data_IF_635259988415
#
_entry.id   IF_635259988415
#
_cell.length_a   1.000
_cell.length_b   1.000
_cell.length_c   1.000
_cell.angle_alpha   90.00
_cell.angle_beta   90.00
_cell.angle_gamma   90.00
#
_symmetry.space_group_name_H-M   'P 1'
#
loop_
_entity.id
_entity.type
_entity.pdbx_description
1 polymer ?
#
# COMPACT_ATOMS: atom_id res chain seq x y z
N UNK A 1 -11.79 54.95 -59.40
CA UNK A 1 -12.79 54.90 -58.68
C UNK A 1 -12.54 53.58 -57.33
N UNK A 2 -11.87 53.73 -56.75
CA UNK A 2 -11.96 53.82 -54.87
C UNK A 2 -12.73 52.64 -54.48
N UNK A 3 -11.90 51.97 -53.25
CA UNK A 3 -11.38 52.74 -52.17
C UNK A 3 -10.82 51.36 -51.28
N UNK A 4 -9.80 50.89 -50.32
CA UNK A 4 -9.16 50.40 -48.96
C UNK A 4 -10.65 49.57 -48.45
N UNK A 5 -9.92 48.78 -47.82
CA UNK A 5 -8.86 48.24 -46.59
C UNK A 5 -8.31 47.47 -46.30
N UNK A 6 -7.33 47.64 -45.01
CA UNK A 6 -6.37 47.05 -44.56
C UNK A 6 -6.42 45.73 -43.55
N UNK A 7 -6.06 44.82 -43.14
CA UNK A 7 -5.10 44.38 -41.71
C UNK A 7 -4.46 43.00 -42.74
N UNK A 8 -2.97 42.89 -42.05
CA UNK A 8 -1.99 43.13 -40.84
C UNK A 8 -2.47 42.85 -39.32
N UNK A 9 -1.60 41.28 -39.23
CA UNK A 9 -1.27 40.60 -38.13
C UNK A 9 -0.47 39.13 -38.54
N UNK A 10 0.16 38.86 -38.22
CA UNK A 10 1.46 39.03 -36.83
C UNK A 10 2.38 37.37 -37.28
N UNK A 11 3.35 37.57 -37.56
CA UNK A 11 4.55 36.52 -37.44
C UNK A 11 4.65 36.01 -36.20
N UNK A 12 4.28 34.76 -36.12
CA UNK A 12 4.46 33.85 -34.93
C UNK A 12 5.29 33.06 -35.28
N UNK A 13 6.83 33.14 -34.27
CA UNK A 13 8.16 32.27 -34.42
C UNK A 13 8.13 31.05 -33.89
N UNK A 14 7.76 29.83 -34.83
CA UNK A 14 7.96 28.49 -33.68
C UNK A 14 9.32 28.33 -33.82
N UNK A 15 9.82 28.33 -32.72
CA UNK A 15 10.97 27.77 -32.52
C UNK A 15 10.57 26.44 -31.91
N UNK A 16 11.39 26.03 -32.50
CA UNK A 16 11.18 24.11 -32.29
C UNK A 16 12.12 23.46 -30.84
N UNK A 17 10.69 23.31 -29.81
CA UNK A 17 10.66 22.57 -29.03
C UNK A 17 11.53 21.27 -28.89
N UNK A 18 12.70 21.24 -28.56
CA UNK A 18 14.07 20.27 -28.62
C UNK A 18 12.65 18.68 -27.96
N UNK A 19 12.63 17.69 -28.81
CA UNK A 19 12.30 16.72 -28.87
C UNK A 19 13.18 15.84 -27.92
N UNK A 20 12.84 15.88 -26.21
CA UNK A 20 13.30 15.02 -25.95
C UNK A 20 13.15 13.80 -25.36
N UNK A 21 13.07 12.78 -26.25
CA UNK A 21 12.56 11.60 -26.45
C UNK A 21 13.96 10.70 -26.32
N UNK A 22 15.03 11.05 -25.54
CA UNK A 22 16.62 10.32 -25.68
C UNK A 22 16.71 9.34 -24.72
N UNK A 23 15.47 9.21 -24.12
CA UNK A 23 15.71 8.66 -22.84
C UNK A 23 14.81 7.30 -22.47
N UNK A 24 14.21 6.64 -23.25
CA UNK A 24 14.05 5.46 -23.59
C UNK A 24 14.30 4.58 -22.93
N UNK A 25 14.38 4.01 -21.58
CA UNK A 25 14.98 2.82 -21.17
C UNK A 25 13.46 2.26 -21.21
N UNK A 26 13.43 0.99 -22.18
CA UNK A 26 13.52 -0.32 -22.02
C UNK A 26 13.63 -1.64 -21.65
N UNK A 27 13.80 -1.33 -20.78
CA UNK A 27 13.21 -2.18 -19.07
C UNK A 27 13.16 -3.71 -19.71
N UNK A 28 13.73 -4.77 -19.57
CA UNK A 28 13.77 -6.08 -19.86
C UNK A 28 12.83 -6.72 -19.72
N UNK A 29 12.04 -6.86 -21.16
CA UNK A 29 11.39 -7.65 -20.86
C UNK A 29 10.91 -9.29 -20.85
N UNK A 30 11.13 -9.73 -19.16
CA UNK A 30 11.12 -10.90 -18.71
C UNK A 30 9.52 -11.61 -19.32
N UNK A 31 9.50 -11.64 -20.71
CA UNK A 31 9.23 -12.64 -21.44
C UNK A 31 8.94 -14.17 -21.46
N UNK A 32 8.31 -14.76 -19.94
CA UNK A 32 8.33 -16.28 -20.03
C UNK A 32 6.92 -17.22 -20.86
N UNK A 33 7.65 -17.46 -21.98
CA UNK A 33 6.93 -18.49 -22.71
C UNK A 33 8.27 -19.53 -22.35
N UNK A 34 7.10 -20.66 -21.92
CA UNK A 34 7.51 -22.34 -21.91
C UNK A 34 7.49 -22.70 -23.44
N UNK A 35 8.34 -23.73 -23.58
CA UNK A 35 8.23 -24.95 -24.66
C UNK A 35 9.59 -24.78 -25.52
N UNK A 36 10.40 -25.82 -25.26
CA UNK A 36 11.69 -26.18 -26.68
C UNK A 36 12.69 -26.39 -26.29
N UNK A 37 12.63 -27.80 -26.53
CA UNK A 37 13.51 -28.94 -26.09
C UNK A 37 14.79 -28.77 -26.78
N UNK A 38 16.39 -29.20 -26.78
CA UNK A 38 16.68 -30.00 -26.73
C UNK A 38 17.62 -30.00 -25.76
N UNK A 39 18.19 -31.79 -25.74
CA UNK A 39 19.32 -32.74 -24.91
C UNK A 39 20.71 -32.60 -25.45
N UNK A 40 21.06 -32.75 -24.70
CA UNK A 40 22.90 -33.61 -24.69
C UNK A 40 23.85 -32.31 -23.57
N UNK A 41 24.36 -32.54 -23.09
CA UNK A 41 25.71 -32.73 -23.07
C UNK A 41 26.68 -32.09 -21.97
N UNK A 42 26.98 -33.09 -20.91
CA UNK A 42 28.62 -32.93 -20.03
C UNK A 42 28.68 -31.98 -19.45
N UNK A 43 28.96 -32.65 -17.72
CA UNK A 43 29.38 -32.44 -16.69
C UNK A 43 31.24 -31.78 -17.02
N UNK A 44 31.33 -30.56 -16.45
CA UNK A 44 32.46 -30.30 -15.29
C UNK A 44 32.61 -29.33 -14.00
N UNK A 45 32.87 -30.36 -12.76
CA UNK A 45 33.08 -30.32 -11.72
C UNK A 45 33.77 -28.73 -11.63
N UNK A 46 34.08 -28.69 -10.39
CA UNK A 46 35.26 -27.55 -9.87
C UNK A 46 34.84 -26.14 -9.66
N UNK A 47 35.36 -25.69 -8.90
CA UNK A 47 35.84 -25.42 -7.90
C UNK A 47 35.43 -24.35 -6.55
N UNK A 48 34.97 -23.88 -5.38
CA UNK A 48 35.57 -23.74 -4.29
C UNK A 48 35.63 -22.40 -3.37
N UNK A 49 35.57 -22.27 -2.36
CA UNK A 49 35.45 -21.50 -1.08
C UNK A 49 34.58 -20.48 -0.62
N UNK A 50 33.93 -20.94 0.61
CA UNK A 50 34.19 -20.26 2.03
C UNK A 50 33.11 -19.56 2.30
N UNK A 51 32.83 -20.17 3.73
CA UNK A 51 31.88 -19.94 4.84
C UNK A 51 31.86 -18.23 4.90
N UNK A 52 31.01 -17.39 5.07
CA UNK A 52 30.94 -16.86 6.37
C UNK A 52 29.30 -16.05 6.51
N UNK A 53 28.73 -15.90 7.79
CA UNK A 53 27.72 -15.10 8.76
C UNK A 53 27.06 -14.28 7.95
N UNK A 54 25.94 -13.84 7.96
CA UNK A 54 25.33 -13.03 9.37
C UNK A 54 23.81 -13.38 9.20
N UNK A 55 23.32 -13.29 10.51
CA UNK A 55 22.13 -14.12 10.65
C UNK A 55 20.88 -11.93 10.89
N UNK A 56 20.08 -11.84 10.43
CA UNK A 56 19.30 -11.17 10.66
C UNK A 56 18.45 -11.08 11.85
N UNK A 57 18.78 -10.52 12.73
CA UNK A 57 17.62 -10.43 14.22
C UNK A 57 17.20 -9.07 13.84
N UNK A 58 16.05 -8.46 13.72
CA UNK A 58 14.88 -7.61 14.12
C UNK A 58 14.59 -7.63 15.39
N UNK A 59 14.14 -6.43 16.24
CA UNK A 59 14.27 -6.36 17.65
C UNK A 59 12.80 -6.41 18.50
N UNK A 60 12.67 -7.18 19.81
CA UNK A 60 11.89 -7.39 20.22
C UNK A 60 11.04 -6.13 21.14
N UNK A 61 9.87 -5.97 21.62
CA UNK A 61 9.36 -5.12 22.81
C UNK A 61 8.84 -6.24 23.67
N UNK A 62 9.21 -6.40 24.80
CA UNK A 62 8.79 -7.34 25.96
C UNK A 62 7.63 -5.83 26.73
N UNK A 63 7.42 -6.29 28.46
CA UNK A 63 7.04 -7.50 28.59
C UNK A 63 5.67 -7.85 29.37
N UNK A 64 5.03 -9.00 30.02
CA UNK A 64 4.00 -9.43 31.33
C UNK A 64 4.64 -10.48 31.71
N UNK A 65 5.13 -9.81 33.08
CA UNK A 65 5.12 -10.75 34.52
C UNK A 65 5.29 -12.29 34.77
N UNK A 66 6.03 -12.72 35.27
CA UNK A 66 5.79 -13.06 36.97
C UNK A 66 7.04 -13.79 37.34
N UNK A 67 7.36 -13.47 38.83
CA UNK A 67 8.00 -14.23 39.69
C UNK A 67 9.67 -15.00 39.98
N UNK A 68 10.11 -14.57 41.11
CA UNK A 68 10.61 -14.74 42.08
C UNK A 68 11.75 -15.87 41.99
N UNK A 69 12.80 -15.67 42.45
CA UNK A 69 13.74 -16.26 43.20
C UNK A 69 15.51 -15.80 43.56
N UNK A 70 16.16 -15.36 44.72
CA UNK A 70 17.39 -15.44 45.41
C UNK A 70 18.43 -15.43 44.36
N UNK A 71 19.48 -14.82 44.42
CA UNK A 71 21.05 -15.23 44.32
C UNK A 71 21.68 -14.14 44.40
N UNK A 72 22.47 -13.78 45.45
CA UNK A 72 23.26 -12.47 45.33
C UNK A 72 24.99 -12.24 44.32
N UNK A 73 25.61 -10.97 44.58
CA UNK A 73 26.40 -11.03 43.86
C UNK A 73 27.08 -10.15 42.98
N UNK A 74 27.41 -9.52 42.61
CA UNK A 74 28.72 -8.55 43.05
C UNK A 74 28.84 -7.03 42.66
N UNK A 75 29.74 -6.68 43.14
CA UNK A 75 30.70 -5.26 42.98
C UNK A 75 30.14 -4.14 41.96
N UNK A 76 30.27 -2.86 43.01
CA UNK A 76 30.66 -1.59 42.75
C UNK A 76 32.06 -1.59 41.74
N UNK A 77 31.88 -0.97 40.90
CA UNK A 77 33.03 0.02 40.33
C UNK A 77 32.45 1.30 39.46
N UNK A 78 32.44 2.00 39.94
CA UNK A 78 33.48 3.58 40.35
C UNK A 78 33.21 4.29 38.83
N UNK A 79 32.73 5.46 39.16
CA UNK A 79 32.99 6.64 38.30
C UNK A 79 32.77 7.48 39.16
N UNK A 80 33.45 8.52 40.16
CA UNK A 80 34.33 10.13 39.70
C UNK A 80 33.16 10.62 39.28
N UNK A 81 32.47 11.77 39.51
CA UNK A 81 33.06 12.54 40.41
C UNK A 81 32.62 13.85 40.21
N UNK A 82 32.02 15.04 40.87
CA UNK A 82 31.61 16.30 41.11
C UNK A 82 31.26 16.36 42.52
N UNK A 83 31.96 18.15 42.54
CA UNK A 83 32.10 18.79 44.06
C UNK A 83 30.68 19.20 44.63
N UNK A 84 30.41 18.95 45.92
CA UNK A 84 29.39 19.68 46.41
C UNK A 84 30.40 20.16 47.65
N UNK A 85 29.96 21.04 48.04
CA UNK A 85 31.34 22.08 49.18
C UNK A 85 29.99 22.16 50.37
N UNK A 86 30.63 21.16 51.14
CA UNK A 86 29.62 21.20 52.35
C UNK A 86 31.18 22.35 53.63
N UNK A 87 30.13 22.73 54.55
CA UNK A 87 30.70 24.00 55.32
C UNK A 87 31.02 23.28 56.66
N UNK A 88 32.66 23.13 56.91
CA UNK A 88 33.28 22.79 58.24
C UNK A 88 32.39 23.50 59.12
N UNK A 89 32.52 22.31 60.30
CA UNK A 89 32.13 22.32 61.74
C UNK A 89 32.05 21.28 62.78
N UNK A 90 33.14 20.51 62.77
CA UNK A 90 33.37 19.57 63.84
C UNK A 90 34.20 18.74 64.37
N UNK A 91 34.71 19.54 65.15
CA UNK A 91 36.46 19.79 65.69
C UNK A 91 36.22 18.43 66.28
N UNK A 92 36.86 16.93 65.83
CA UNK A 92 37.18 15.75 66.39
C UNK A 92 38.31 16.19 68.16
N UNK A 93 38.09 15.78 68.63
CA UNK A 93 38.76 15.89 69.96
C UNK A 93 39.55 14.51 69.62
N UNK A 94 40.02 14.29 69.17
CA UNK A 94 41.34 13.41 69.42
C UNK A 94 41.99 13.33 70.82
N UNK A 95 41.19 11.98 71.56
CA UNK A 95 42.45 11.81 72.49
C UNK A 95 43.57 11.04 72.25
N UNK A 96 44.93 11.93 72.05
CA UNK A 96 45.98 11.17 71.22
C UNK A 96 46.21 10.33 72.64
N UNK A 97 46.39 9.44 72.69
CA UNK A 97 47.13 8.33 73.92
C UNK A 97 48.05 8.34 74.07
N UNK A 98 48.62 9.22 74.71
CA UNK A 98 49.93 9.61 75.33
C UNK A 98 50.07 8.31 76.97
N UNK A 99 50.62 7.32 76.68
CA UNK A 99 50.71 6.37 77.66
C UNK A 99 51.93 7.19 78.75
N UNK A 100 51.83 8.12 79.43
CA UNK A 100 53.26 8.30 80.82
C UNK A 100 52.45 8.17 82.10
N UNK A 101 52.72 6.69 82.38
CA UNK A 101 52.77 7.01 84.05
C UNK A 101 51.38 7.63 84.81
N UNK A 102 51.63 6.53 85.78
CA UNK A 102 50.42 6.67 86.96
C UNK A 102 50.68 7.64 87.63
N UNK A 103 49.72 8.41 87.27
CA UNK A 103 49.05 9.40 88.16
C UNK A 103 47.61 9.51 88.35
N UNK A 104 47.31 8.64 89.92
CA UNK A 104 45.90 8.85 90.22
C UNK A 104 45.63 9.61 90.90
N UNK A 105 45.42 10.71 89.69
CA UNK A 105 44.78 12.51 90.14
C UNK A 105 43.30 12.01 90.22
N UNK A 106 42.88 11.59 91.19
CA UNK A 106 41.44 12.13 91.64
C UNK A 106 40.74 12.86 90.77
N UNK A 107 40.20 12.93 89.85
CA UNK A 107 39.50 13.92 89.11
C UNK A 107 38.94 14.82 90.32
N UNK A 108 39.00 16.34 90.23
CA UNK A 108 38.46 17.47 91.46
C UNK A 108 36.73 17.01 91.50
N UNK A 109 36.08 17.16 92.84
CA UNK A 109 34.66 17.03 92.36
C UNK A 109 33.95 17.90 91.55
N UNK A 110 34.36 18.94 91.21
CA UNK A 110 34.39 20.40 90.40
C UNK A 110 35.05 20.05 88.95
N UNK A 111 35.71 19.28 88.39
CA UNK A 111 35.84 18.64 87.22
C UNK A 111 34.81 17.42 86.71
N UNK A 112 34.55 16.68 87.47
CA UNK A 112 33.13 15.41 87.78
C UNK A 112 32.34 16.03 87.75
N UNK A 113 31.73 17.63 88.26
CA UNK A 113 30.29 18.05 87.91
C UNK A 113 30.01 18.55 87.16
N UNK A 114 31.25 19.21 86.45
CA UNK A 114 31.47 19.58 84.87
C UNK A 114 31.64 19.25 83.93
N UNK A 115 32.26 17.53 84.02
CA UNK A 115 32.08 16.79 82.85
C UNK A 115 30.62 16.20 82.81
N UNK A 116 29.78 16.04 83.78
CA UNK A 116 28.52 15.65 84.20
C UNK A 116 27.53 16.18 83.63
N UNK A 117 27.82 17.82 83.65
CA UNK A 117 26.93 19.17 82.71
C UNK A 117 27.27 19.15 81.72
N UNK A 118 28.63 19.20 80.45
CA UNK A 118 28.62 18.71 78.96
C UNK A 118 27.82 17.37 78.44
N UNK A 119 28.34 16.34 79.47
CA UNK A 119 27.94 15.31 79.15
C UNK A 119 26.26 15.28 79.02
N UNK A 120 25.53 15.85 79.92
CA UNK A 120 23.92 16.49 79.80
C UNK A 120 23.64 17.48 78.59
N UNK A 121 24.67 18.31 78.61
CA UNK A 121 23.78 19.11 77.30
C UNK A 121 24.22 18.59 76.08
N UNK A 122 25.72 17.54 75.76
CA UNK A 122 25.10 16.89 74.74
C UNK A 122 24.42 15.52 74.18
N UNK A 123 23.88 15.18 75.59
CA UNK A 123 22.99 14.52 75.61
C UNK A 123 21.68 14.89 74.87
N UNK A 124 21.04 16.33 75.79
CA UNK A 124 19.79 17.19 75.02
C UNK A 124 20.06 17.51 73.44
N UNK A 125 21.59 17.84 73.12
CA UNK A 125 21.76 18.23 71.47
C UNK A 125 21.28 17.08 70.73
N UNK A 126 22.18 16.31 70.83
CA UNK A 126 21.75 14.28 70.56
C UNK A 126 20.12 13.82 70.36
N UNK A 127 19.42 14.45 71.26
CA UNK A 127 17.92 13.85 71.38
C UNK A 127 17.49 15.12 70.27
N UNK A 128 17.33 16.39 70.65
CA UNK A 128 17.20 17.07 69.15
C UNK A 128 17.89 16.74 67.68
N UNK A 129 18.65 16.29 67.97
CA UNK A 129 19.16 15.77 66.57
C UNK A 129 18.68 14.45 66.16
N UNK A 130 18.17 13.60 66.78
CA UNK A 130 17.09 12.52 66.39
C UNK A 130 16.10 12.82 66.18
N UNK A 131 15.65 14.59 67.39
CA UNK A 131 13.83 13.88 66.86
C UNK A 131 13.77 14.96 65.15
N UNK A 132 15.03 15.63 65.19
CA UNK A 132 14.82 16.34 63.55
C UNK A 132 14.70 15.07 62.35
N UNK A 133 16.11 14.15 62.76
CA UNK A 133 15.88 12.89 61.79
C UNK A 133 15.03 12.20 61.65
N UNK A 134 14.22 12.46 62.75
CA UNK A 134 12.97 11.38 62.81
C UNK A 134 11.94 12.07 61.93
N UNK A 135 11.52 13.64 61.85
CA UNK A 135 10.82 14.34 61.28
C UNK A 135 11.08 14.39 60.02
N UNK A 136 12.67 14.08 59.48
CA UNK A 136 13.09 13.99 58.12
C UNK A 136 12.54 12.82 57.74
N UNK A 137 12.79 11.56 58.90
CA UNK A 137 12.42 10.17 57.64
C UNK A 137 10.69 10.12 57.16
N UNK A 138 10.11 10.99 58.01
CA UNK A 138 8.92 11.12 58.36
C UNK A 138 7.75 11.52 56.57
N UNK A 139 8.58 12.77 56.42
CA UNK A 139 8.44 13.65 55.51
C UNK A 139 8.95 12.83 54.20
N UNK A 140 10.32 12.19 54.50
CA UNK A 140 10.59 11.03 53.04
C UNK A 140 9.70 9.94 52.79
N UNK A 141 9.33 9.18 53.70
CA UNK A 141 8.45 8.57 53.70
C UNK A 141 6.64 9.19 53.13
N UNK A 142 6.61 10.39 53.64
CA UNK A 142 5.35 11.04 53.05
C UNK A 142 5.16 11.20 51.45
N UNK A 143 6.44 12.10 50.89
CA UNK A 143 7.29 12.30 49.68
C UNK A 143 6.89 10.76 48.88
N UNK A 144 7.81 9.78 49.63
CA UNK A 144 7.45 8.34 48.63
C UNK A 144 6.47 7.43 48.42
N UNK A 145 5.40 8.20 49.36
CA UNK A 145 3.77 7.27 49.36
C UNK A 145 3.23 7.90 48.23
N UNK A 146 3.05 9.83 48.27
CA UNK A 146 2.81 10.36 46.99
C UNK A 146 3.84 10.23 45.81
N UNK A 147 4.77 9.93 45.73
CA UNK A 147 5.50 9.71 44.16
C UNK A 147 4.95 8.41 44.20
N UNK A 148 5.12 7.53 44.84
CA UNK A 148 4.35 5.97 44.26
C UNK A 148 3.06 5.86 43.75
N UNK A 149 1.63 6.59 44.34
CA UNK A 149 0.75 7.06 44.01
C UNK A 149 0.88 7.97 42.44
N UNK A 150 1.58 8.25 42.90
CA UNK A 150 1.29 9.51 41.26
C UNK A 150 1.82 7.95 40.43
N UNK A 151 2.49 7.33 40.49
CA UNK A 151 3.16 6.75 39.18
C UNK A 151 2.00 5.62 39.10
N UNK A 152 1.65 4.87 39.86
CA UNK A 152 0.65 3.93 40.24
C UNK A 152 -0.92 3.99 39.16
N UNK A 153 -1.18 6.14 39.55
CA UNK A 153 -2.37 6.30 38.98
C UNK A 153 -2.14 6.43 37.47
N UNK A 154 -0.64 7.08 37.25
CA UNK A 154 -0.40 7.30 35.65
C UNK A 154 -0.36 6.05 34.87
N UNK A 155 0.57 5.08 35.11
CA UNK A 155 0.20 3.83 34.79
C UNK A 155 -1.18 3.59 34.78
N UNK A 156 -1.79 3.14 35.60
CA UNK A 156 -3.23 3.22 35.50
C UNK A 156 -4.19 3.66 34.10
N UNK A 157 -4.23 4.66 34.16
CA UNK A 157 -4.49 5.65 33.20
C UNK A 157 -3.99 5.11 31.81
N UNK A 158 -2.94 4.79 31.66
CA UNK A 158 -2.03 4.57 30.49
C UNK A 158 -2.56 2.89 29.80
N UNK A 159 -2.62 2.22 31.28
CA UNK A 159 -3.44 1.22 30.68
C UNK A 159 -4.77 1.09 30.16
N UNK A 160 -5.46 2.03 30.83
CA UNK A 160 -7.15 2.00 30.45
C UNK A 160 -7.21 2.55 29.14
N UNK A 161 -6.35 3.65 28.72
CA UNK A 161 -6.54 4.57 27.76
C UNK A 161 -5.95 3.53 26.85
N UNK A 162 -5.16 2.72 27.15
CA UNK A 162 -4.11 1.37 25.87
C UNK A 162 -5.72 0.73 25.69
N UNK A 163 -6.16 0.20 26.97
CA UNK A 163 -7.63 -1.30 26.85
C UNK A 163 -8.44 -0.15 26.20
N UNK A 164 -9.09 1.15 25.93
CA UNK A 164 -10.37 1.61 25.62
C UNK A 164 -9.87 1.35 23.86
N UNK A 165 -8.72 2.06 23.56
CA UNK A 165 -8.22 1.91 22.05
C UNK A 165 -7.95 0.93 21.70
N UNK A 166 -7.54 -0.06 22.16
CA UNK A 166 -7.71 -1.34 21.67
C UNK A 166 -9.30 -2.31 21.21
N UNK A 167 -10.04 -2.15 22.21
CA UNK A 167 -11.63 -2.21 22.43
C UNK A 167 -11.90 -1.50 20.79
N UNK A 168 -11.79 -0.15 20.67
CA UNK A 168 -12.10 0.57 19.48
C UNK A 168 -11.45 -0.32 18.01
N UNK A 169 -10.28 -0.49 18.40
CA UNK A 169 -9.51 -1.62 16.97
C UNK A 169 -10.22 -2.69 16.88
N UNK A 170 -10.78 -3.62 18.47
CA UNK A 170 -11.25 -4.58 17.78
C UNK A 170 -12.65 -4.85 16.98
N UNK A 171 -13.26 -3.67 17.87
CA UNK A 171 -14.86 -3.82 17.50
C UNK A 171 -14.35 -3.10 15.13
N UNK A 172 -13.86 -2.28 15.46
CA UNK A 172 -13.53 -1.86 14.01
C UNK A 172 -13.13 -3.04 13.01
N UNK A 173 -12.34 -3.74 13.57
CA UNK A 173 -12.26 -5.41 12.91
C UNK A 173 -13.11 -5.70 13.01
N UNK A 174 -13.50 -6.42 13.71
CA UNK A 174 -15.04 -7.41 13.54
C UNK A 174 -15.92 -6.63 12.73
N UNK A 175 -16.40 -5.08 12.76
CA UNK A 175 -17.65 -4.70 11.24
C UNK A 175 -16.55 -5.14 9.91
N UNK A 176 -15.27 -5.09 9.69
CA UNK A 176 -14.77 -5.05 8.50
C UNK A 176 -14.78 -6.48 8.19
N UNK A 177 -14.47 -7.57 9.22
CA UNK A 177 -14.57 -8.32 8.99
C UNK A 177 -16.14 -9.18 8.66
N UNK A 178 -16.85 -8.56 9.22
CA UNK A 178 -18.31 -9.20 8.69
C UNK A 178 -19.03 -8.22 7.71
N UNK A 179 -18.45 -7.11 6.93
CA UNK A 179 -18.72 -6.57 6.02
C UNK A 179 -18.03 -7.35 4.91
N UNK A 180 -16.75 -8.17 4.84
CA UNK A 180 -16.46 -8.70 4.29
C UNK A 180 -16.99 -10.03 4.07
N UNK A 181 -17.25 -10.66 5.14
CA UNK A 181 -17.69 -11.36 4.80
C UNK A 181 -19.48 -11.72 4.22
N UNK A 182 -20.05 -10.31 4.15
CA UNK A 182 -21.55 -10.42 3.36
C UNK A 182 -20.89 -10.15 2.24
N UNK A 183 -20.19 -9.57 1.56
CA UNK A 183 -19.66 -9.58 0.61
C UNK A 183 -18.84 -10.62 -0.46
N UNK A 184 -18.68 -11.62 0.11
CA UNK A 184 -18.57 -12.74 -0.07
C UNK A 184 -19.49 -13.74 -0.21
N UNK A 185 -20.59 -14.21 0.57
CA UNK A 185 -21.69 -14.70 0.67
C UNK A 185 -22.58 -13.78 -0.71
N UNK A 186 -22.51 -12.54 -0.83
CA UNK A 186 -23.29 -12.30 -2.26
C UNK A 186 -22.07 -12.64 -3.28
N UNK A 187 -21.13 -12.53 -3.46
CA UNK A 187 -20.21 -12.67 -4.57
C UNK A 187 -20.26 -14.05 -4.82
N UNK A 188 -20.59 -15.26 -3.53
CA UNK A 188 -20.75 -16.80 -4.20
C UNK A 188 -21.83 -16.97 -4.93
N UNK A 189 -23.40 -16.29 -4.16
CA UNK A 189 -24.41 -16.31 -4.92
C UNK A 189 -24.32 -16.31 -6.20
N UNK A 190 -23.99 -15.02 -6.95
CA UNK A 190 -23.60 -14.11 -7.96
C UNK A 190 -22.95 -15.49 -9.15
N UNK A 191 -22.20 -15.94 -8.18
CA UNK A 191 -21.27 -17.31 -9.05
C UNK A 191 -22.03 -18.31 -9.62
N UNK A 192 -22.88 -18.84 -8.42
CA UNK A 192 -23.78 -20.11 -8.66
C UNK A 192 -25.49 -19.13 -9.61
N UNK A 193 -25.35 -18.16 -9.50
CA UNK A 193 -26.37 -17.64 -10.75
C UNK A 193 -25.62 -17.89 -12.31
N UNK A 194 -24.19 -17.07 -12.03
CA UNK A 194 -23.90 -16.82 -13.33
C UNK A 194 -23.34 -18.34 -13.93
N UNK A 195 -23.43 -19.42 -13.07
CA UNK A 195 -23.11 -21.31 -13.52
C UNK A 195 -24.33 -21.39 -14.16
N UNK A 196 -25.07 -20.91 -13.35
CA UNK A 196 -26.69 -21.70 -13.87
C UNK A 196 -27.36 -20.87 -15.31
N UNK A 197 -27.20 -19.48 -15.57
CA UNK A 197 -27.40 -18.75 -16.42
C UNK A 197 -25.85 -19.85 -17.43
N UNK A 198 -25.02 -19.80 -17.56
CA UNK A 198 -24.33 -20.41 -18.60
C UNK A 198 -24.22 -22.18 -18.78
N UNK A 199 -25.11 -23.02 -18.08
CA UNK A 199 -25.25 -24.17 -18.02
C UNK A 199 -26.60 -23.76 -19.16
N UNK A 200 -27.52 -23.20 -18.56
CA UNK A 200 -28.77 -22.92 -19.49
C UNK A 200 -28.83 -22.41 -21.09
N UNK A 201 -27.67 -21.27 -21.23
CA UNK A 201 -26.97 -20.90 -22.49
C UNK A 201 -26.67 -21.88 -23.42
N UNK A 202 -25.73 -23.04 -22.34
CA UNK A 202 -25.07 -24.16 -23.07
C UNK A 202 -26.19 -25.11 -23.71
N UNK A 203 -27.59 -25.36 -23.30
CA UNK A 203 -28.24 -26.22 -22.95
C UNK A 203 -29.31 -25.42 -24.70
N UNK A 204 -29.65 -24.25 -24.27
CA UNK A 204 -29.74 -24.04 -25.60
C UNK A 204 -29.61 -24.07 -27.21
N UNK A 205 -27.90 -23.52 -26.88
CA UNK A 205 -26.76 -23.54 -27.70
C UNK A 205 -27.33 -24.77 -28.48
N UNK A 206 -27.28 -26.31 -27.82
CA UNK A 206 -26.94 -27.89 -27.86
C UNK A 206 -28.33 -27.71 -28.78
N UNK A 207 -29.50 -27.06 -28.26
CA UNK A 207 -31.11 -26.97 -29.40
C UNK A 207 -30.75 -26.44 -30.77
N UNK A 208 -30.04 -25.16 -30.33
CA UNK A 208 -30.33 -24.84 -31.55
C UNK A 208 -29.09 -24.87 -32.64
N UNK A 209 -28.02 -25.51 -32.92
CA UNK A 209 -27.20 -26.30 -33.03
C UNK A 209 -28.20 -27.53 -33.63
N UNK A 210 -29.16 -28.67 -32.54
CA UNK A 210 -29.74 -29.58 -33.24
C UNK A 210 -30.54 -29.36 -34.38
N UNK A 211 -31.23 -28.41 -34.16
CA UNK A 211 -32.13 -27.42 -35.37
C UNK A 211 -31.45 -26.94 -36.85
N UNK A 212 -30.05 -26.26 -36.49
CA UNK A 212 -29.34 -25.81 -37.58
C UNK A 212 -29.03 -27.32 -38.69
N UNK A 213 -28.86 -28.48 -37.71
CA UNK A 213 -28.20 -29.92 -38.20
C UNK A 213 -29.48 -30.22 -39.02
N UNK A 214 -30.46 -30.21 -38.44
CA UNK A 214 -31.94 -30.81 -38.75
C UNK A 214 -32.20 -30.01 -40.17
N UNK A 215 -31.85 -28.57 -40.12
CA UNK A 215 -32.50 -27.60 -41.69
C UNK A 215 -31.41 -27.83 -42.93
N UNK A 216 -30.53 -27.88 -42.56
CA UNK A 216 -29.03 -28.46 -43.32
C UNK A 216 -29.51 -29.61 -43.90
N UNK A 217 -29.81 -30.80 -43.18
CA UNK A 217 -30.16 -31.97 -43.49
C UNK A 217 -31.45 -32.04 -44.86
N UNK A 218 -32.29 -31.47 -44.53
CA UNK A 218 -33.68 -30.84 -44.99
C UNK A 218 -33.05 -30.42 -46.95
N UNK A 219 -32.44 -29.58 -46.83
CA UNK A 219 -31.77 -28.61 -47.56
C UNK A 219 -30.75 -29.38 -48.58
N UNK A 220 -30.12 -30.73 -48.00
CA UNK A 220 -29.44 -31.32 -49.18
C UNK A 220 -30.65 -32.24 -49.15
N UNK A 221 -31.05 -33.12 -48.74
CA UNK A 221 -32.04 -33.94 -49.17
C UNK A 221 -33.45 -33.29 -50.86
N UNK A 222 -33.20 -31.65 -50.48
CA UNK A 222 -34.16 -31.14 -51.54
C UNK A 222 -32.33 -30.82 -52.26
N UNK A 223 -31.85 -30.36 -52.21
CA UNK A 223 -30.94 -30.32 -53.57
C UNK A 223 -30.48 -31.20 -54.19
N UNK A 224 -30.31 -32.52 -53.72
CA UNK A 224 -30.05 -33.97 -54.19
C UNK A 224 -31.82 -34.42 -55.02
N UNK A 225 -32.55 -33.95 -54.40
CA UNK A 225 -33.81 -33.55 -55.33
C UNK A 225 -34.13 -32.70 -56.63
N UNK A 226 -33.42 -31.56 -56.53
CA UNK A 226 -32.90 -30.84 -57.88
C UNK A 226 -31.32 -31.15 -58.64
N UNK A 227 -30.50 -31.98 -58.59
CA UNK A 227 -29.81 -32.41 -58.87
C UNK A 227 -30.05 -33.81 -59.70
N UNK A 228 -31.21 -35.09 -58.98
CA UNK A 228 -31.69 -35.70 -60.06
C UNK A 228 -32.65 -35.19 -61.24
N UNK A 229 -33.25 -34.24 -60.94
CA UNK A 229 -33.50 -33.10 -62.14
C UNK A 229 -32.81 -32.46 -62.73
N UNK A 230 -31.85 -32.89 -63.67
CA UNK A 230 -31.00 -32.67 -64.55
C UNK A 230 -31.16 -31.18 -65.27
N UNK A 231 -30.56 -29.61 -64.25
CA UNK A 231 -30.68 -28.74 -64.82
C UNK A 231 -29.31 -27.94 -65.00
N UNK A 232 -28.51 -27.51 -65.43
CA UNK A 232 -26.88 -27.46 -66.05
C UNK A 232 -27.56 -25.98 -64.88
N UNK A 233 -26.53 -25.32 -64.26
CA UNK A 233 -26.33 -24.06 -63.85
C UNK A 233 -26.79 -22.81 -64.53
N UNK A 234 -27.32 -22.20 -64.74
CA UNK A 234 -28.20 -21.07 -64.79
C UNK A 234 -28.81 -20.98 -63.36
N UNK A 235 -28.32 -20.05 -62.55
CA UNK A 235 -28.88 -19.53 -61.67
C UNK A 235 -29.76 -19.39 -60.89
N UNK A 236 -30.84 -20.55 -60.92
CA UNK A 236 -32.71 -20.37 -60.86
C UNK A 236 -33.43 -19.37 -60.35
N UNK A 237 -32.74 -18.22 -60.08
CA UNK A 237 -33.09 -16.93 -59.98
C UNK A 237 -32.88 -16.38 -61.36
N UNK A 238 -31.84 -16.08 -61.95
CA UNK A 238 -31.83 -15.53 -63.68
C UNK A 238 -32.35 -16.50 -64.28
N UNK A 239 -32.79 -17.47 -64.13
CA UNK A 239 -33.84 -18.41 -65.06
C UNK A 239 -34.97 -17.47 -64.62
N UNK A 240 -35.84 -17.52 -63.98
CA UNK A 240 -37.02 -16.97 -62.86
C UNK A 240 -37.43 -15.69 -63.09
N UNK A 241 -35.89 -14.73 -63.49
CA UNK A 241 -36.06 -13.53 -63.62
C UNK A 241 -36.47 -12.89 -65.24
N UNK A 242 -35.67 -14.33 -66.24
CA UNK A 242 -36.09 -14.15 -67.75
C UNK A 242 -36.88 -14.69 -67.86
N UNK A 243 -37.50 -15.22 -67.14
CA UNK A 243 -38.65 -16.39 -67.46
C UNK A 243 -40.22 -15.50 -67.40
N UNK A 244 -39.78 -14.60 -66.06
CA UNK A 244 -40.88 -13.27 -65.59
C UNK A 244 -41.26 -12.77 -66.86
N UNK A 245 -40.27 -12.40 -68.26
CA UNK A 245 -41.64 -11.37 -69.28
C UNK A 245 -42.23 -11.95 -69.94
N UNK A 246 -43.33 -11.22 -70.17
CA UNK A 246 -44.44 -11.89 -71.34
C UNK A 246 -43.76 -11.36 -72.66
N UNK A 247 -43.08 -10.59 -72.74
CA UNK A 247 -42.42 -10.39 -73.82
C UNK A 247 -41.72 -11.87 -74.71
N UNK A 248 -42.35 -11.92 -76.52
CA UNK A 248 -41.53 -12.49 -77.23
C UNK A 248 -40.21 -12.44 -77.63
N UNK A 249 -38.59 -13.19 -77.68
CA UNK A 249 -38.06 -12.85 -78.46
C UNK A 249 -38.01 -12.98 -79.40
N UNK A 250 -37.05 -12.63 -80.61
CA UNK A 250 -36.78 -13.43 -82.08
C UNK A 250 -35.95 -14.52 -81.60
N UNK A 251 -36.71 -15.39 -82.23
CA UNK A 251 -35.85 -17.11 -82.20
C UNK A 251 -35.79 -17.33 -81.07
N UNK A 252 -36.92 -17.75 -80.25
CA UNK A 252 -36.66 -18.16 -78.28
C UNK A 252 -35.73 -18.18 -77.54
N UNK A 253 -34.63 -16.44 -77.58
CA UNK A 253 -34.12 -16.01 -76.76
C UNK A 253 -34.83 -14.98 -76.15
N UNK A 254 -34.32 -14.54 -74.65
CA UNK A 254 -34.76 -14.04 -73.84
C UNK A 254 -35.00 -12.38 -74.06
N UNK A 255 -35.88 -11.86 -74.38
CA UNK A 255 -36.47 -10.80 -74.58
C UNK A 255 -35.61 -9.64 -73.97
N UNK A 256 -35.31 -8.13 -74.61
CA UNK A 256 -34.46 -7.13 -74.25
C UNK A 256 -34.62 -6.71 -72.73
N UNK A 257 -36.21 -6.92 -72.14
CA UNK A 257 -36.72 -6.45 -71.41
C UNK A 257 -36.47 -7.35 -70.06
N UNK A 258 -36.70 -8.87 -70.29
CA UNK A 258 -35.94 -9.77 -69.24
C UNK A 258 -34.54 -10.17 -69.15
N UNK A 259 -33.53 -9.80 -70.02
CA UNK A 259 -32.03 -9.90 -70.03
C UNK A 259 -31.57 -8.31 -69.01
N UNK A 260 -32.38 -7.48 -69.18
CA UNK A 260 -32.22 -5.76 -68.48
C UNK A 260 -32.58 -6.24 -67.03
N UNK A 261 -33.45 -7.01 -66.75
CA UNK A 261 -34.29 -7.39 -65.62
C UNK A 261 -32.96 -8.32 -64.86
N UNK A 262 -32.83 -9.40 -65.57
CA UNK A 262 -32.03 -10.02 -65.34
C UNK A 262 -30.35 -9.85 -64.99
N UNK A 263 -29.75 -8.39 -65.67
CA UNK A 263 -28.69 -7.69 -65.25
C UNK A 263 -28.65 -6.73 -64.15
N UNK A 264 -29.85 -6.43 -63.83
CA UNK A 264 -30.06 -5.23 -62.93
C UNK A 264 -30.31 -6.20 -61.79
N UNK A 265 -30.74 -7.44 -61.53
CA UNK A 265 -31.43 -8.11 -61.03
C UNK A 265 -29.70 -8.86 -59.79
N UNK A 266 -28.96 -8.44 -60.67
CA UNK A 266 -27.47 -9.22 -60.65
C UNK A 266 -26.68 -8.54 -59.89
N UNK A 267 -26.96 -6.86 -60.51
CA UNK A 267 -26.26 -5.68 -60.16
C UNK A 267 -26.65 -5.29 -58.56
N UNK A 268 -28.06 -5.32 -58.37
CA UNK A 268 -28.56 -5.55 -56.79
C UNK A 268 -27.82 -6.34 -55.79
N UNK A 269 -27.89 -7.25 -55.89
CA UNK A 269 -27.59 -8.63 -55.70
C UNK A 269 -25.68 -8.28 -54.82
N UNK A 270 -25.26 -8.00 -56.11
CA UNK A 270 -23.42 -7.61 -55.71
C UNK A 270 -24.12 -6.29 -54.76
N UNK A 271 -24.52 -5.16 -55.47
CA UNK A 271 -24.36 -3.71 -54.40
C UNK A 271 -24.78 -4.50 -53.12
N UNK A 272 -25.53 -4.96 -52.57
CA UNK A 272 -25.76 -6.04 -51.33
C UNK A 272 -25.02 -6.53 -50.86
N UNK A 273 -24.53 -7.45 -51.21
CA UNK A 273 -23.18 -8.35 -50.80
C UNK A 273 -22.19 -6.96 -50.57
N UNK A 274 -21.62 -5.94 -51.53
CA UNK A 274 -21.07 -4.75 -51.38
C UNK A 274 -21.36 -3.76 -50.02
N UNK A 275 -22.94 -3.55 -49.53
CA UNK A 275 -23.19 -2.95 -48.44
C UNK A 275 -23.08 -3.66 -46.98
N UNK A 276 -22.92 -5.41 -47.34
CA UNK A 276 -22.96 -6.01 -46.15
C UNK A 276 -21.22 -5.87 -45.84
N UNK A 277 -20.41 -5.99 -46.68
CA UNK A 277 -19.25 -5.96 -46.19
C UNK A 277 -18.73 -4.58 -45.72
N UNK A 278 -19.34 -3.70 -46.75
CA UNK A 278 -18.63 -2.28 -45.77
C UNK A 278 -19.49 -1.90 -44.82
N UNK A 279 -20.76 -2.26 -44.25
CA UNK A 279 -21.25 -2.62 -42.74
C UNK A 279 -20.54 -3.31 -41.79
N UNK A 280 -20.21 -4.43 -41.96
CA UNK A 280 -19.24 -5.33 -41.38
C UNK A 280 -18.03 -4.13 -41.00
N UNK A 281 -17.19 -4.01 -41.90
CA UNK A 281 -16.18 -2.91 -41.86
C UNK A 281 -16.54 -1.39 -41.08
N UNK A 282 -17.43 -0.98 -41.35
CA UNK A 282 -18.22 -0.31 -40.45
C UNK A 282 -18.02 -0.29 -39.20
N UNK A 283 -18.76 -1.44 -38.47
CA UNK A 283 -18.60 -2.17 -37.50
C UNK A 283 -17.72 -2.45 -36.54
N UNK A 284 -16.93 -2.78 -36.99
CA UNK A 284 -14.94 -3.04 -36.99
C UNK A 284 -14.40 -1.67 -36.63
N UNK A 285 -14.58 -1.25 -37.45
CA UNK A 285 -14.13 0.41 -37.13
C UNK A 285 -14.62 1.14 -35.79
N UNK A 286 -15.61 0.67 -35.42
CA UNK A 286 -16.56 1.56 -34.82
C UNK A 286 -16.36 0.92 -33.06
N UNK A 287 -16.15 -0.16 -33.28
CA UNK A 287 -15.36 -0.94 -31.96
C UNK A 287 -14.11 -0.81 -32.15
N UNK A 288 -12.83 -0.69 -33.14
CA UNK A 288 -12.02 -0.05 -32.48
C UNK A 288 -11.65 1.34 -32.33
N UNK A 289 -12.40 2.11 -32.67
CA UNK A 289 -12.26 3.43 -32.35
C UNK A 289 -12.87 3.38 -30.65
N UNK A 290 -14.17 2.88 -30.63
CA UNK A 290 -13.85 2.51 -29.07
C UNK A 290 -12.89 1.79 -28.33
N UNK A 291 -12.36 1.27 -28.64
CA UNK A 291 -11.18 0.25 -28.01
C UNK A 291 -9.78 1.59 -27.75
N UNK A 292 -9.55 2.27 -28.89
CA UNK A 292 -8.86 3.32 -28.31
C UNK A 292 -9.68 4.73 -27.47
N UNK A 293 -10.35 4.78 -27.18
CA UNK A 293 -10.85 5.82 -26.48
C UNK A 293 -11.12 5.32 -25.19
N UNK A 294 -11.90 4.04 -25.09
CA UNK A 294 -11.16 3.40 -23.27
C UNK A 294 -9.32 3.28 -22.98
N UNK A 295 -8.71 3.39 -24.07
CA UNK A 295 -7.30 3.01 -23.88
C UNK A 295 -6.77 4.54 -23.05
N UNK A 296 -6.79 5.55 -24.05
CA UNK A 296 -6.95 7.02 -23.77
C UNK A 296 -7.07 7.45 -22.27
N UNK A 297 -8.32 7.02 -21.94
CA UNK A 297 -9.14 7.33 -20.77
C UNK A 297 -8.20 6.59 -19.84
N UNK A 298 -8.02 5.46 -19.89
CA UNK A 298 -7.42 4.46 -18.97
C UNK A 298 -6.17 5.29 -18.95
N UNK A 299 -5.33 5.64 -19.56
CA UNK A 299 -4.00 6.40 -20.12
C UNK A 299 -4.05 7.63 -19.17
N UNK A 300 -4.90 8.69 -19.62
CA UNK A 300 -5.41 9.58 -18.58
C UNK A 300 -5.65 9.53 -17.52
N UNK A 301 -6.58 8.49 -16.34
CA UNK A 301 -6.53 8.19 -15.25
C UNK A 301 -5.46 7.65 -14.92
N UNK A 302 -4.45 6.97 -15.17
CA UNK A 302 -2.91 5.89 -14.72
C UNK A 302 -2.17 7.86 -14.69
N UNK A 303 -1.93 8.36 -15.62
CA UNK A 303 -1.64 9.58 -15.91
C UNK A 303 -2.11 11.08 -14.40
N UNK A 304 -3.30 10.88 -13.72
CA UNK A 304 -3.81 11.88 -13.32
C UNK A 304 -3.06 11.07 -11.86
N UNK A 305 -3.84 9.64 -11.35
CA UNK A 305 -3.33 9.11 -10.13
C UNK A 305 -1.78 9.26 -10.02
N UNK A 306 -0.96 9.32 -11.19
CA UNK A 306 0.43 9.51 -11.01
C UNK A 306 0.88 10.90 -10.21
N UNK A 307 0.38 11.89 -11.05
CA UNK A 307 0.56 13.47 -10.74
C UNK A 307 -0.18 13.75 -8.96
N UNK A 308 -1.34 12.93 -8.94
CA UNK A 308 -1.61 13.29 -7.69
C UNK A 308 -0.93 12.63 -6.54
N UNK A 309 -0.48 11.37 -6.79
CA UNK A 309 0.86 11.09 -5.49
C UNK A 309 1.99 11.49 -5.60
N UNK A 310 2.41 12.12 -6.55
CA UNK A 310 3.71 13.17 -6.97
C UNK A 310 3.30 14.63 -6.22
N UNK A 311 1.74 15.36 -6.40
CA UNK A 311 1.76 16.31 -5.81
C UNK A 311 2.12 16.08 -3.90
N UNK A 312 1.55 14.65 -3.46
CA UNK A 312 0.95 14.41 -2.20
C UNK A 312 2.47 14.71 -1.48
N UNK A 313 3.50 13.76 -2.27
CA UNK A 313 4.81 13.64 -2.13
C UNK A 313 5.22 15.05 -1.70
N UNK A 314 5.43 15.65 -2.86
CA UNK A 314 5.62 17.19 -3.34
C UNK A 314 4.80 17.92 -1.63
N UNK A 315 4.20 17.86 -1.26
CA UNK A 315 3.68 18.38 -0.41
C UNK A 315 4.13 18.01 1.32
N UNK A 316 4.50 16.54 1.42
CA UNK A 316 4.88 16.22 2.61
C UNK A 316 6.61 16.96 2.57
N UNK A 317 7.04 17.08 1.17
CA UNK A 317 8.42 16.94 1.43
C UNK A 317 8.38 18.66 1.99
N UNK A 318 7.51 19.85 1.27
CA UNK A 318 7.39 21.13 2.17
C UNK A 318 7.54 21.13 3.22
N UNK A 319 5.89 20.17 3.94
CA UNK A 319 6.07 20.29 5.40
C UNK A 319 7.13 19.85 6.13
N UNK A 320 8.14 18.82 5.51
CA UNK A 320 9.44 18.72 6.28
C UNK A 320 10.63 19.66 6.59
N UNK A 321 10.35 19.97 4.92
CA UNK A 321 11.43 21.12 5.27
C UNK A 321 10.96 22.34 5.92
N UNK A 322 10.04 22.96 6.11
CA UNK A 322 9.43 23.98 6.52
C UNK A 322 9.65 23.46 8.14
N UNK A 323 9.19 22.39 8.39
CA UNK A 323 9.63 21.89 9.93
C UNK A 323 11.15 22.27 10.12
N UNK A 324 12.01 21.32 9.42
CA UNK A 324 13.44 21.92 9.53
C UNK A 324 14.42 23.02 9.55
N UNK A 325 13.95 23.60 9.20
CA UNK A 325 13.47 25.59 8.89
C UNK A 325 13.38 25.58 10.42
N UNK A 326 12.29 25.78 11.09
CA UNK A 326 11.80 26.17 12.50
C UNK A 326 12.52 25.83 13.24
N UNK A 327 12.91 24.40 13.35
CA UNK A 327 13.62 23.68 14.08
C UNK A 327 15.09 24.22 14.19
N UNK A 328 15.69 24.68 13.17
CA UNK A 328 17.07 25.26 13.38
C UNK A 328 17.08 26.37 13.81
N UNK A 329 15.54 27.39 13.45
CA UNK A 329 15.79 29.16 14.29
C UNK A 329 15.58 29.00 15.68
N UNK A 330 14.61 27.55 16.55
CA UNK A 330 14.43 27.43 17.58
C UNK A 330 15.64 27.28 18.50
N UNK A 331 16.70 26.33 17.83
CA UNK A 331 18.25 26.15 18.09
C UNK A 331 18.80 27.14 17.91
N UNK A 332 18.83 28.38 17.02
CA UNK A 332 19.48 29.09 16.94
C UNK A 332 19.43 30.44 18.12
N UNK A 333 17.71 30.67 18.50
CA UNK A 333 17.11 31.03 19.30
C UNK A 333 17.35 30.83 21.01
N UNK A 334 17.23 29.36 21.30
CA UNK A 334 17.81 29.22 22.54
C UNK A 334 18.90 29.13 22.73
N UNK A 335 20.47 28.88 21.24
CA UNK A 335 21.67 29.38 22.05
C UNK A 335 21.77 30.57 22.37
N UNK A 336 21.32 31.76 21.53
CA UNK A 336 21.59 32.90 21.85
C UNK A 336 21.15 33.18 23.35
N UNK A 337 20.13 32.70 24.00
CA UNK A 337 19.50 32.55 25.52
C UNK A 337 20.41 32.52 26.72
N UNK A 338 20.84 31.38 25.82
CA UNK A 338 21.92 31.06 26.98
C UNK A 338 23.85 31.38 26.91
N UNK A 339 24.15 32.08 26.15
CA UNK A 339 25.35 33.54 26.42
C UNK A 339 24.96 34.23 27.31
#
# INVERSE_FOLDING_TARGET
>A
MSKVRSSSESEEIWEPEEDDMTEGDLGYGLGGRPGGLYEVGVSHSLTSRKRSDEKNLSPTPLPRKREERDGAILQYAKSRGFQDTCPQGSRVFSYSRQSSTDSNSELSNEQLRQCLRETLEEVEILKTELEASQRQLEAKEEALKILQSMEINALQWEMEFDQDRFKTIEESWTQKYDRLNCDNAVLKENLKVKTEEIKMLKSENAVLNQRYLETLAMLDIKQQKMDESGFTEVSSLELAVLGACLCHGPGGSPCSCAKMAASTRKLVLQLRHKLELLQKSKEEAHIMADAFRIAFEQQLMRKNDQALRLAQVDKMGKRAATCLIQWERDIVEISHVII
#
